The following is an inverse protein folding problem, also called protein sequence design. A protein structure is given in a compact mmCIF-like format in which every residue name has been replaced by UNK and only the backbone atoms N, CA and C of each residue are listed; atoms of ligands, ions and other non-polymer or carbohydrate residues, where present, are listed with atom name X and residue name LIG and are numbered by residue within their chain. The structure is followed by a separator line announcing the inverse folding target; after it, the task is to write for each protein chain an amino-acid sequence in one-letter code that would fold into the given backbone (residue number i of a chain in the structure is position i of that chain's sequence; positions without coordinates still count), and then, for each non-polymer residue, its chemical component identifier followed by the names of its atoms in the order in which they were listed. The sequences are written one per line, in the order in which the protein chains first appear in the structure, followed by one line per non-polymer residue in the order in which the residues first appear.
data_IF_045226960084
#
_entry.id   IF_045226960084
#
_cell.length_a   1.000
_cell.length_b   1.000
_cell.length_c   1.000
_cell.angle_alpha   90.00
_cell.angle_beta   90.00
_cell.angle_gamma   90.00
#
_symmetry.space_group_name_H-M   'P 1'
#
loop_
_entity.id
_entity.type
_entity.pdbx_description
1 polymer ?
#
# COMPACT_ATOMS: atom_id res chain seq x y z
N UNK A 1 -12.12 34.06 15.04
CA UNK A 1 -10.67 33.59 14.81
C UNK A 1 -10.14 32.55 15.74
N UNK A 2 -10.09 31.19 16.07
CA UNK A 2 -10.20 30.12 15.03
C UNK A 2 -10.48 28.53 15.58
N UNK A 3 -11.59 28.90 16.03
CA UNK A 3 -11.97 27.14 16.73
C UNK A 3 -11.89 26.08 16.20
N UNK A 4 -11.46 26.16 15.01
CA UNK A 4 -11.23 25.23 14.04
C UNK A 4 -9.76 25.05 13.76
N UNK A 5 -8.65 26.17 14.11
CA UNK A 5 -7.15 26.02 14.34
C UNK A 5 -6.37 25.15 15.24
N UNK A 6 -7.41 25.88 16.46
CA UNK A 6 -7.86 25.35 18.09
C UNK A 6 -7.88 23.74 17.49
N UNK A 7 -8.81 23.18 17.37
CA UNK A 7 -9.01 21.88 16.88
C UNK A 7 -8.61 21.31 15.96
N UNK A 8 -7.43 21.98 15.29
CA UNK A 8 -6.47 20.92 14.67
C UNK A 8 -5.60 21.09 15.40
N UNK A 9 -4.86 21.61 16.43
CA UNK A 9 -3.69 21.73 16.89
C UNK A 9 -3.91 20.54 18.00
N UNK A 10 -5.19 20.73 18.89
CA UNK A 10 -5.37 19.80 20.10
C UNK A 10 -5.95 18.13 19.07
N UNK A 11 -6.01 18.21 17.84
CA UNK A 11 -5.88 16.73 17.17
C UNK A 11 -4.63 16.56 17.19
N UNK A 12 -3.77 17.16 16.67
CA UNK A 12 -2.44 17.00 16.89
C UNK A 12 -1.60 16.22 17.62
N UNK A 13 -2.22 17.49 19.05
CA UNK A 13 -1.42 16.80 20.19
C UNK A 13 -2.13 15.51 20.89
N UNK A 14 -3.52 15.22 20.39
CA UNK A 14 -3.95 13.89 20.83
C UNK A 14 -3.09 12.89 19.56
N UNK A 15 -2.90 13.00 18.42
CA UNK A 15 -2.88 11.92 17.76
C UNK A 15 -0.91 11.73 17.85
N UNK A 16 0.04 12.51 18.42
CA UNK A 16 1.29 12.64 19.24
C UNK A 16 1.56 12.08 20.08
N UNK A 17 0.83 12.53 21.25
CA UNK A 17 0.75 11.99 22.43
C UNK A 17 0.22 10.78 23.06
N UNK A 18 -1.14 10.68 22.48
CA UNK A 18 -1.67 9.62 22.98
C UNK A 18 -1.70 8.22 22.45
N UNK A 19 -1.66 7.96 20.73
CA UNK A 19 -1.41 7.02 19.65
C UNK A 19 0.25 6.31 20.15
N UNK A 20 0.40 5.21 19.99
CA UNK A 20 1.47 4.49 19.81
C UNK A 20 2.12 4.72 18.58
N UNK A 21 2.62 5.34 17.81
CA UNK A 21 3.29 5.91 16.73
C UNK A 21 4.25 4.74 17.14
N UNK A 22 4.67 3.72 16.43
CA UNK A 22 5.39 2.78 15.97
C UNK A 22 6.88 3.56 15.61
N UNK A 23 8.10 2.97 16.06
CA UNK A 23 9.31 3.63 15.54
C UNK A 23 9.95 3.66 14.02
N UNK A 24 10.05 4.81 13.98
CA UNK A 24 11.36 4.47 12.52
C UNK A 24 11.63 3.48 11.37
N UNK A 25 12.26 2.22 12.20
CA UNK A 25 12.38 1.24 11.85
C UNK A 25 11.69 -0.03 12.00
N UNK A 26 10.72 0.42 12.33
CA UNK A 26 9.47 -0.66 12.52
C UNK A 26 8.32 -0.29 11.66
N UNK A 27 7.97 1.10 10.96
CA UNK A 27 7.56 1.76 10.32
C UNK A 27 8.10 1.15 9.05
N UNK A 28 9.78 0.96 8.27
CA UNK A 28 10.16 0.88 7.14
C UNK A 28 10.32 -0.52 7.36
N UNK A 29 10.03 -1.30 8.16
CA UNK A 29 10.10 -2.85 8.36
C UNK A 29 8.61 -3.08 7.95
N UNK A 30 7.79 -2.82 8.88
CA UNK A 30 5.91 -3.03 8.01
C UNK A 30 5.91 -2.74 6.23
N UNK A 31 6.68 -1.72 6.24
CA UNK A 31 6.84 -1.11 4.70
C UNK A 31 7.48 -2.25 3.74
N UNK A 32 8.79 -2.60 4.13
CA UNK A 32 9.35 -3.73 3.41
C UNK A 32 8.82 -4.66 2.86
N UNK A 33 7.89 -5.43 4.52
CA UNK A 33 6.90 -6.61 3.91
C UNK A 33 6.29 -6.27 2.71
N UNK A 34 5.21 -5.12 2.94
CA UNK A 34 4.13 -5.21 1.92
C UNK A 34 4.88 -4.92 0.55
N UNK A 35 6.30 -4.19 0.48
CA UNK A 35 6.75 -4.45 -0.74
C UNK A 35 7.17 -5.81 -1.52
N UNK A 36 7.82 -6.33 -0.79
CA UNK A 36 7.53 -7.79 -1.00
C UNK A 36 6.90 -8.70 -1.28
N UNK A 37 5.32 -8.29 -0.78
CA UNK A 37 4.28 -8.78 -0.89
C UNK A 37 3.70 -8.48 -2.33
N UNK A 38 3.50 -7.13 -2.64
CA UNK A 38 3.08 -6.58 -3.75
C UNK A 38 4.07 -7.15 -5.22
N UNK A 39 4.86 -7.16 -4.98
CA UNK A 39 6.07 -7.92 -6.15
C UNK A 39 5.78 -8.92 -6.00
N UNK A 40 5.49 -10.20 -5.02
CA UNK A 40 4.66 -11.57 -5.32
C UNK A 40 3.14 -10.91 -6.30
N UNK A 41 2.51 -10.67 -5.63
CA UNK A 41 1.23 -10.27 -6.33
C UNK A 41 1.61 -9.82 -8.17
N UNK A 42 2.21 -9.04 -8.45
CA UNK A 42 2.35 -8.72 -9.68
C UNK A 42 3.05 -10.12 -10.38
N UNK A 43 4.21 -10.47 -9.79
CA UNK A 43 4.70 -11.59 -10.62
C UNK A 43 3.41 -12.99 -11.40
N UNK A 44 2.56 -13.26 -10.33
CA UNK A 44 1.39 -13.47 -10.18
C UNK A 44 0.04 -12.99 -11.53
N UNK A 45 0.04 -11.85 -11.41
CA UNK A 45 -0.71 -11.06 -12.38
C UNK A 45 -0.18 -11.33 -13.85
N UNK A 46 1.22 -11.39 -13.90
CA UNK A 46 1.78 -10.76 -15.03
C UNK A 46 2.01 -12.68 -16.07
N UNK A 47 2.08 -13.50 -14.83
CA UNK A 47 2.13 -15.02 -15.34
C UNK A 47 0.43 -14.99 -15.71
N UNK A 48 -0.34 -14.68 -15.19
CA UNK A 48 -2.18 -15.35 -15.75
C UNK A 48 -2.00 -14.06 -17.04
N UNK A 49 -1.82 -12.58 -17.06
CA UNK A 49 -2.15 -11.90 -18.10
C UNK A 49 -1.07 -12.74 -19.26
N UNK A 50 -0.06 -13.10 -19.33
CA UNK A 50 0.74 -14.21 -20.21
C UNK A 50 -0.11 -15.17 -20.92
N UNK A 51 -0.51 -15.81 -20.04
CA UNK A 51 -1.21 -17.16 -20.26
C UNK A 51 -2.52 -16.94 -21.19
N UNK A 52 -3.19 -15.35 -20.37
CA UNK A 52 -4.62 -15.28 -21.42
C UNK A 52 -4.21 -14.66 -22.72
N UNK A 53 -3.39 -13.74 -23.09
CA UNK A 53 -3.26 -13.51 -24.07
C UNK A 53 -2.45 -14.38 -24.79
N UNK A 54 -0.82 -15.55 -24.82
CA UNK A 54 -1.20 -16.96 -25.76
C UNK A 54 -2.31 -17.50 -26.04
N UNK A 55 -3.65 -17.89 -25.00
CA UNK A 55 -4.48 -18.38 -25.45
C UNK A 55 -5.38 -17.58 -26.47
N UNK A 56 -5.78 -16.50 -26.36
CA UNK A 56 -6.70 -15.49 -27.11
C UNK A 56 -5.75 -15.62 -28.32
N UNK A 57 -4.70 -15.34 -28.78
CA UNK A 57 -3.81 -15.31 -29.85
C UNK A 57 -3.97 -16.61 -30.17
N UNK A 58 -3.95 -17.70 -29.64
CA UNK A 58 -4.26 -19.15 -30.51
C UNK A 58 -5.26 -18.95 -31.16
N UNK A 59 -6.57 -18.68 -30.15
CA UNK A 59 -8.07 -18.49 -30.78
C UNK A 59 -8.26 -17.46 -31.99
N UNK A 60 -7.82 -16.74 -32.03
CA UNK A 60 -7.82 -15.91 -33.01
C UNK A 60 -7.22 -15.69 -34.22
N UNK A 61 -5.98 -16.66 -34.09
CA UNK A 61 -5.15 -17.29 -35.13
C UNK A 61 -5.70 -18.73 -35.88
N UNK A 62 -6.50 -19.09 -35.73
CA UNK A 62 -7.14 -20.18 -36.02
C UNK A 62 -8.38 -19.74 -36.55
#
# INVERSE_FOLDING_TARGET
MNSFVTYIKESYDELVHHVTWPTWPELLSSANLVLIASIMIAITVFLMDTVANSILEFIYTI
#
